data_IF_811121557030
#
_entry.id   IF_811121557030
#
_cell.length_a   1.000
_cell.length_b   1.000
_cell.length_c   1.000
_cell.angle_alpha   90.00
_cell.angle_beta   90.00
_cell.angle_gamma   90.00
#
_symmetry.space_group_name_H-M   'P 1'
#
loop_
_entity.id
_entity.type
_entity.pdbx_description
1 polymer ?
#
# COMPACT_ATOMS: atom_id res chain seq x y z
N UNK A 1 -10.64 -4.68 -4.27
CA UNK A 1 -9.74 -6.00 -3.99
C UNK A 1 -9.15 -5.89 -3.49
N UNK A 2 -8.12 -7.03 -2.88
CA UNK A 2 -6.80 -7.10 -2.38
C UNK A 2 -5.95 -7.73 -3.71
N UNK A 3 -4.53 -7.81 -3.53
CA UNK A 3 -4.04 -7.81 -4.65
C UNK A 3 -3.65 -9.40 -4.59
N UNK A 4 -3.43 -9.90 -5.19
CA UNK A 4 -3.02 -11.32 -5.24
C UNK A 4 -1.46 -11.15 -4.87
N UNK A 5 -1.24 -12.21 -3.61
CA UNK A 5 0.12 -12.46 -3.46
C UNK A 5 0.87 -11.13 -2.79
N UNK A 6 0.65 -10.55 -1.78
CA UNK A 6 0.88 -9.32 -1.14
C UNK A 6 2.42 -9.52 -0.77
N UNK A 7 3.29 -9.15 -1.79
CA UNK A 7 4.98 -9.23 -1.64
C UNK A 7 5.80 -8.47 -0.34
N UNK A 8 4.51 -7.30 -0.42
CA UNK A 8 5.24 -6.22 0.97
C UNK A 8 3.98 -5.48 0.96
N UNK A 9 4.06 -4.89 2.40
CA UNK A 9 3.04 -3.71 2.15
C UNK A 9 3.99 -2.73 3.26
N UNK A 10 3.32 -1.04 3.34
CA UNK A 10 4.12 -0.46 4.22
C UNK A 10 2.68 -0.07 4.83
N UNK A 11 2.63 0.39 6.30
CA UNK A 11 1.90 1.68 6.71
C UNK A 11 2.61 3.16 7.00
N UNK A 12 1.82 4.20 6.57
CA UNK A 12 2.60 5.50 6.85
C UNK A 12 2.84 5.36 7.98
N UNK A 13 3.57 6.17 8.83
CA UNK A 13 3.91 6.59 10.16
C UNK A 13 2.53 7.23 11.20
N UNK A 14 2.28 8.21 10.32
CA UNK A 14 0.93 8.83 10.90
C UNK A 14 -0.15 7.54 11.20
N UNK A 15 -0.10 6.55 10.41
CA UNK A 15 -1.16 5.20 10.07
C UNK A 15 -2.38 5.81 9.45
N UNK A 16 -2.25 6.66 8.26
CA UNK A 16 -3.52 6.99 7.70
C UNK A 16 -3.71 6.55 6.55
N UNK A 17 -2.59 5.84 5.85
CA UNK A 17 -2.63 5.26 4.93
C UNK A 17 -1.38 3.73 4.22
N UNK A 18 -2.41 2.99 3.94
CA UNK A 18 -1.76 1.77 3.69
C UNK A 18 -1.24 1.58 2.11
N UNK A 19 -0.29 1.25 1.58
CA UNK A 19 0.31 0.30 0.54
C UNK A 19 0.81 -0.81 0.56
N UNK A 20 0.08 -1.82 -0.93
CA UNK A 20 0.04 -3.04 -0.91
C UNK A 20 0.60 -3.13 -2.42
N UNK A 21 1.94 -3.95 -2.64
CA UNK A 21 2.09 -4.63 -3.73
C UNK A 21 2.36 -5.52 -3.96
N UNK A 22 1.39 -6.21 -4.67
CA UNK A 22 1.20 -7.43 -5.96
C UNK A 22 1.81 -7.93 -6.59
N UNK A 23 2.78 -8.88 -5.82
CA UNK A 23 3.96 -9.24 -6.65
C UNK A 23 3.75 -10.25 -8.08
N UNK A 24 2.62 -10.74 -8.28
CA UNK A 24 1.50 -11.53 -9.31
C UNK A 24 1.12 -10.39 -10.15
N UNK A 25 0.70 -9.39 -9.97
CA UNK A 25 -0.23 -8.33 -10.68
C UNK A 25 0.73 -6.97 -10.94
N UNK A 26 2.21 -6.88 -10.67
CA UNK A 26 2.64 -5.98 -11.03
C UNK A 26 2.96 -4.18 -11.07
N UNK A 27 1.49 -4.39 -9.44
CA UNK A 27 0.85 -3.08 -8.90
C UNK A 27 0.60 -3.04 -7.50
N UNK A 28 1.15 -1.61 -7.45
CA UNK A 28 0.94 -0.93 -5.69
C UNK A 28 -1.10 -0.54 -5.70
N UNK A 29 -1.75 -1.45 -4.65
CA UNK A 29 -2.57 -0.76 -4.29
C UNK A 29 -2.63 0.25 -3.38
N UNK A 30 -3.23 1.35 -2.82
CA UNK A 30 -3.24 2.29 -2.03
C UNK A 30 -4.53 2.40 -1.08
N UNK A 31 -4.69 3.27 0.04
CA UNK A 31 -5.69 2.47 0.89
C UNK A 31 -5.44 3.67 1.83
N UNK A 32 -6.67 4.20 2.13
CA UNK A 32 -6.89 5.14 3.14
C UNK A 32 -7.45 4.31 4.63
N UNK A 33 -6.84 4.40 5.70
CA UNK A 33 -7.01 3.46 7.28
C UNK A 33 -8.07 4.85 7.76
N UNK A 34 -9.08 3.79 8.32
CA UNK A 34 -9.99 4.48 9.34
C UNK A 34 -9.60 4.48 10.53
N UNK A 35 -8.82 5.60 11.53
CA UNK A 35 -8.16 5.67 13.01
C UNK A 35 -8.83 4.89 13.68
N UNK A 36 -10.05 4.52 13.98
CA UNK A 36 -11.43 4.27 14.80
C UNK A 36 -11.29 2.67 14.70
N UNK A 37 -11.66 2.40 13.56
CA UNK A 37 -11.88 0.81 13.37
C UNK A 37 -10.94 0.06 12.63
N UNK A 38 -9.95 0.76 11.89
CA UNK A 38 -9.04 0.24 10.79
C UNK A 38 -9.53 0.10 9.72
N UNK A 39 -10.85 0.19 9.26
CA UNK A 39 -11.37 -0.31 7.89
C UNK A 39 -10.64 0.52 6.48
N UNK A 40 -9.88 -0.21 5.43
CA UNK A 40 -9.42 0.53 4.41
C UNK A 40 -10.03 0.20 3.44
N UNK A 41 -10.40 1.68 2.98
CA UNK A 41 -11.14 2.48 1.78
C UNK A 41 -9.82 2.07 0.97
N UNK A 42 -10.23 1.93 -0.58
CA UNK A 42 -9.23 1.73 -1.53
C UNK A 42 -9.19 3.03 -2.00
N UNK A 43 -8.47 3.63 -2.34
CA UNK A 43 -7.87 4.35 -3.35
C UNK A 43 -7.56 4.16 -4.95
N UNK A 44 -6.13 4.63 -4.98
CA UNK A 44 -5.64 4.44 -6.65
C UNK A 44 -4.62 2.93 -6.74
N UNK A 45 -4.88 2.41 -7.30
CA UNK A 45 -3.89 1.26 -7.83
C UNK A 45 -3.05 1.73 -9.11
N UNK A 46 -1.58 1.83 -8.71
CA UNK A 46 -0.58 2.64 -9.37
C UNK A 46 -0.04 1.00 -10.24
N UNK A 47 0.50 0.71 -11.80
CA UNK A 47 1.82 0.29 -12.05
C UNK A 47 3.04 0.65 -11.78
N UNK A 48 3.77 -0.80 -11.03
CA UNK A 48 5.25 -0.57 -10.18
C UNK A 48 6.06 -0.93 -10.62
N UNK A 49 6.19 -2.00 -12.40
CA UNK A 49 7.17 -3.16 -12.60
C UNK A 49 6.89 -4.30 -12.65
N UNK A 50 8.12 -5.41 -12.61
CA UNK A 50 7.58 -6.15 -12.40
C UNK A 50 8.15 -7.29 -11.21
N UNK A 51 7.60 -8.16 -10.58
CA UNK A 51 8.16 -8.40 -9.09
C UNK A 51 8.69 -7.35 -7.88
N UNK A 52 7.47 -6.57 -7.48
CA UNK A 52 8.17 -5.42 -6.51
C UNK A 52 8.05 -6.42 -5.01
N UNK A 53 9.20 -5.90 -4.86
CA UNK A 53 10.25 -6.69 -3.56
C UNK A 53 9.81 -5.98 -2.05
N UNK A 54 9.57 -4.49 -2.35
CA UNK A 54 9.57 -3.79 -0.58
C UNK A 54 8.79 -2.52 -1.37
N UNK A 55 7.96 -2.43 0.01
CA UNK A 55 7.08 -0.81 0.04
C UNK A 55 8.23 -0.10 1.14
N UNK A 56 8.64 1.14 0.86
CA UNK A 56 8.71 2.10 2.35
C UNK A 56 7.99 3.43 2.47
N UNK A 57 7.65 3.79 3.10
CA UNK A 57 6.84 4.90 3.55
C UNK A 57 7.63 5.72 4.06
N UNK A 58 8.03 6.73 3.73
CA UNK A 58 8.84 7.90 4.81
C UNK A 58 8.13 9.29 4.58
N UNK A 59 8.29 9.78 5.61
CA UNK A 59 7.64 11.26 5.63
C UNK A 59 9.36 12.41 5.54
N UNK A 60 9.45 12.54 4.88
CA UNK A 60 10.78 13.58 4.33
C UNK A 60 10.75 14.74 5.23
N UNK A 61 9.81 15.58 5.69
CA UNK A 61 9.90 16.14 6.53
C UNK A 61 9.90 17.97 5.81
N UNK A 62 9.35 18.36 6.15
CA UNK A 62 9.03 20.11 6.04
C UNK A 62 9.48 20.57 6.63
#
# INVERSE_FOLDING_TARGET
ETEAVPSAFSLDPEGAFLFAAGSESDRLASYRVDAATGELTPLETYPVGKRPMGVLIANLGG
#
